data_IF_750964205989
#
_entry.id   IF_750964205989
#
_cell.length_a   1.000
_cell.length_b   1.000
_cell.length_c   1.000
_cell.angle_alpha   90.00
_cell.angle_beta   90.00
_cell.angle_gamma   90.00
#
_symmetry.space_group_name_H-M   'P 1'
#
loop_
_entity.id
_entity.type
_entity.pdbx_description
1 polymer ?
#
# COMPACT_ATOMS: atom_id res chain seq x y z
N UNK A 1 -9.41 0.21 -4.97
CA UNK A 1 -9.14 0.30 -3.31
C UNK A 1 -10.23 -1.16 -2.52
N UNK A 2 -9.74 -1.69 -2.23
CA UNK A 2 -10.40 -2.96 -1.33
C UNK A 2 -9.59 -2.90 -0.25
N UNK A 3 -10.87 -2.99 0.83
CA UNK A 3 -10.14 -3.46 2.15
C UNK A 3 -11.06 -5.34 2.98
N UNK A 4 -10.70 -5.54 4.11
CA UNK A 4 -11.08 -6.34 4.64
C UNK A 4 -11.26 -5.93 5.88
N UNK A 5 -12.21 -6.39 6.54
CA UNK A 5 -12.23 -6.08 8.07
C UNK A 5 -12.23 -7.58 8.65
N UNK A 6 -12.11 -7.33 9.92
CA UNK A 6 -11.64 -8.50 10.89
C UNK A 6 -12.21 -7.61 12.63
N UNK A 7 -12.28 -8.72 13.21
CA UNK A 7 -12.25 -7.96 14.75
C UNK A 7 -11.32 -7.13 15.59
N UNK A 8 -9.91 -7.53 15.11
CA UNK A 8 -8.61 -7.08 15.41
C UNK A 8 -8.03 -5.83 14.47
N UNK A 9 -8.12 -6.70 13.06
CA UNK A 9 -7.53 -5.70 12.50
C UNK A 9 -8.58 -5.09 10.90
N UNK A 10 -8.28 -3.91 10.22
CA UNK A 10 -8.26 -3.77 9.22
C UNK A 10 -7.07 -4.29 8.30
N UNK A 11 -7.60 -4.77 7.01
CA UNK A 11 -6.46 -5.20 5.68
C UNK A 11 -6.56 -4.10 4.91
N UNK A 12 -6.09 -2.92 4.14
CA UNK A 12 -6.29 -2.24 2.92
C UNK A 12 -5.37 -2.82 1.65
N UNK A 13 -6.00 -2.81 0.44
CA UNK A 13 -5.14 -3.06 -0.32
C UNK A 13 -5.91 -1.56 -1.31
N UNK A 14 -4.48 -1.14 -1.84
CA UNK A 14 -4.56 -0.86 -3.52
C UNK A 14 -3.85 -1.45 -4.30
N UNK A 15 -4.35 -1.42 -5.36
CA UNK A 15 -4.20 -2.51 -6.76
C UNK A 15 -4.16 -1.87 -7.79
N UNK A 16 -2.32 -1.68 -8.38
CA UNK A 16 -2.95 -1.21 -9.82
C UNK A 16 -1.66 -2.14 -10.77
N UNK A 17 -2.12 -1.86 -12.38
CA UNK A 17 -1.07 -2.11 -13.06
C UNK A 17 0.59 -1.98 -12.55
N UNK A 18 0.70 -0.56 -12.77
CA UNK A 18 1.98 -0.12 -12.76
C UNK A 18 2.35 1.07 -11.68
N UNK A 19 3.40 0.93 -11.01
CA UNK A 19 3.80 1.42 -9.88
C UNK A 19 5.06 2.17 -9.83
N UNK A 20 5.17 3.35 -10.86
CA UNK A 20 6.19 4.28 -11.07
C UNK A 20 5.99 6.08 -10.16
N UNK A 21 5.12 6.14 -9.31
CA UNK A 21 5.08 6.92 -8.69
C UNK A 21 4.58 7.22 -7.23
N UNK A 22 4.28 7.94 -6.11
CA UNK A 22 3.84 7.69 -5.37
C UNK A 22 2.61 7.66 -5.00
N UNK A 23 1.56 8.10 -6.09
CA UNK A 23 0.28 8.32 -5.46
C UNK A 23 -0.67 6.88 -4.89
N UNK A 24 0.15 5.63 -5.03
CA UNK A 24 -0.74 4.47 -4.57
C UNK A 24 -0.47 4.63 -3.16
N UNK A 25 0.99 4.55 -2.92
CA UNK A 25 1.62 5.08 -1.59
C UNK A 25 0.71 5.95 -0.93
N UNK A 26 0.29 7.14 -0.99
CA UNK A 26 -0.68 8.48 -0.32
C UNK A 26 -1.92 7.93 -0.38
N UNK A 27 -2.71 7.05 -1.44
CA UNK A 27 -3.63 6.95 -1.75
C UNK A 27 -4.26 5.66 -0.28
N UNK A 28 -3.07 5.02 0.30
CA UNK A 28 -3.14 4.14 1.45
C UNK A 28 -2.85 4.37 2.68
N UNK A 29 -2.07 5.92 2.94
CA UNK A 29 -2.31 6.73 3.95
C UNK A 29 -2.99 7.14 4.07
N UNK A 30 -3.72 8.36 3.21
CA UNK A 30 -5.31 8.85 3.43
C UNK A 30 -6.32 7.66 3.75
N UNK A 31 -6.12 7.08 3.57
CA UNK A 31 -7.41 5.88 3.80
C UNK A 31 -7.07 4.79 5.24
N UNK A 32 -5.42 4.81 5.54
CA UNK A 32 -5.30 4.58 6.91
C UNK A 32 -5.82 5.32 7.79
N UNK A 33 -5.55 6.86 7.36
CA UNK A 33 -5.74 7.77 8.62
C UNK A 33 -7.52 7.86 8.72
N UNK A 34 -8.07 7.63 7.60
CA UNK A 34 -9.52 7.54 7.67
C UNK A 34 -10.32 6.47 8.66
N UNK A 35 -9.36 5.28 8.52
CA UNK A 35 -9.95 4.12 9.25
C UNK A 35 -9.67 4.27 10.87
N UNK A 36 -8.36 4.99 11.21
CA UNK A 36 -7.95 4.60 12.46
C UNK A 36 -8.71 5.49 12.72
N UNK A 37 -9.90 6.53 12.45
CA UNK A 37 -10.76 7.43 12.55
C UNK A 37 -12.07 6.80 13.22
N UNK A 38 -12.41 6.08 11.90
CA UNK A 38 -13.88 5.30 12.15
C UNK A 38 -13.60 4.10 12.97
N UNK A 39 -12.91 3.47 13.40
CA UNK A 39 -12.47 1.87 13.08
C UNK A 39 -11.56 2.54 15.01
N UNK A 40 -11.82 2.74 16.38
CA UNK A 40 -10.53 2.95 17.10
C UNK A 40 -10.42 2.08 17.56
N UNK A 41 -9.30 1.70 17.56
CA UNK A 41 -8.33 0.10 18.69
C UNK A 41 -8.41 -0.96 17.51
N UNK A 42 -8.77 -0.64 16.19
CA UNK A 42 -8.19 -1.98 15.07
C UNK A 42 -6.49 -1.62 14.83
N UNK A 43 -6.00 -2.33 14.53
CA UNK A 43 -5.22 -2.38 13.54
C UNK A 43 -4.73 -2.15 12.18
N UNK A 44 -4.10 -1.86 11.50
CA UNK A 44 -4.25 -1.56 10.36
C UNK A 44 -3.14 -1.87 9.32
N UNK A 45 -3.31 -2.94 8.46
CA UNK A 45 -2.02 -3.12 7.19
C UNK A 45 -2.53 -2.92 5.61
N UNK A 46 -1.58 -2.52 5.74
CA UNK A 46 -1.70 -2.04 3.89
C UNK A 46 -0.83 -2.80 3.01
N UNK A 47 -1.33 -3.10 2.24
CA UNK A 47 -0.69 -3.87 0.94
C UNK A 47 -1.24 -2.67 -0.53
N UNK A 48 0.20 -3.00 -1.21
CA UNK A 48 0.09 -2.17 -2.28
C UNK A 48 0.50 -3.64 -3.41
N UNK A 49 -0.72 -4.26 -4.27
CA UNK A 49 -0.47 -5.18 -5.21
C UNK A 49 -0.40 -4.56 -6.55
N UNK A 50 0.71 -5.09 -7.29
CA UNK A 50 1.04 -4.57 -8.40
C UNK A 50 1.70 -5.18 -9.54
N UNK A 51 1.43 -5.25 -10.70
CA UNK A 51 2.25 -6.25 -11.96
C UNK A 51 3.72 -5.64 -11.54
N UNK A 52 3.62 -4.56 -11.85
CA UNK A 52 5.23 -4.51 -11.94
C UNK A 52 5.11 -2.63 -11.20
N UNK A 53 6.37 -2.59 -10.34
CA UNK A 53 7.30 -1.46 -9.27
C UNK A 53 8.18 -1.35 -9.68
N UNK A 54 8.44 0.17 -9.52
CA UNK A 54 9.81 1.01 -9.91
C UNK A 54 11.19 0.71 -8.61
N UNK A 55 11.66 0.26 -8.82
CA UNK A 55 12.61 -0.13 -7.37
C UNK A 55 12.47 0.88 -6.18
N UNK A 56 12.59 2.21 -6.61
CA UNK A 56 12.65 3.40 -5.14
C UNK A 56 11.66 3.44 -4.72
N UNK A 57 10.28 3.56 -5.51
CA UNK A 57 8.78 3.49 -4.89
C UNK A 57 8.82 2.27 -4.23
N UNK A 58 9.08 1.10 -4.20
CA UNK A 58 8.98 -0.43 -3.47
C UNK A 58 9.72 -0.09 -2.33
N UNK A 59 10.87 0.23 -1.74
CA UNK A 59 12.04 0.76 -0.98
C UNK A 59 11.15 1.25 0.03
N UNK A 60 10.63 2.75 -0.66
CA UNK A 60 9.77 3.73 -0.11
C UNK A 60 8.58 2.85 0.78
N UNK A 61 7.64 2.27 -0.18
CA UNK A 61 6.51 1.77 0.65
C UNK A 61 6.65 0.76 1.50
N UNK A 62 7.87 -0.36 1.56
CA UNK A 62 8.77 -1.12 2.32
C UNK A 62 8.64 -0.36 3.68
N UNK A 63 9.62 0.64 3.53
CA UNK A 63 9.90 1.69 4.56
C UNK A 63 8.96 2.29 5.86
N UNK A 64 7.72 2.07 5.07
CA UNK A 64 6.51 3.03 5.50
C UNK A 64 5.65 1.84 6.28
N UNK A 65 6.19 0.36 6.38
CA UNK A 65 5.11 -0.85 6.52
C UNK A 65 4.25 -0.70 5.14
N UNK A 66 4.78 -0.86 4.39
CA UNK A 66 3.04 -1.40 3.38
C UNK A 66 4.22 -3.19 3.13
N UNK A 67 3.53 -3.64 3.13
CA UNK A 67 3.64 -5.08 2.39
C UNK A 67 3.07 -4.95 0.81
N UNK A 68 5.12 -5.05 -0.28
CA UNK A 68 4.73 -4.92 -1.36
C UNK A 68 4.28 -6.37 -2.22
N UNK A 69 3.09 -6.44 -2.60
CA UNK A 69 3.07 -7.59 -3.59
C UNK A 69 2.98 -7.39 -4.79
N UNK A 70 4.22 -7.85 -5.60
CA UNK A 70 5.08 -7.82 -7.46
C UNK A 70 5.04 -8.76 -8.05
N UNK A 71 4.84 -8.74 -9.46
CA UNK A 71 5.22 -9.77 -10.16
C UNK A 71 6.92 -9.11 -10.54
N UNK A 72 7.40 -7.61 -10.94
CA UNK A 72 8.32 -7.36 -11.89
C UNK A 72 8.48 -6.03 -10.71
N UNK A 73 9.93 -5.98 -10.98
CA UNK A 73 10.33 -5.30 -9.87
C UNK A 73 11.37 -4.28 -10.89
N UNK A 74 11.49 -2.79 -11.52
CA UNK A 74 12.89 -2.54 -12.43
C UNK A 74 13.25 -1.31 -11.82
N UNK A 75 14.26 -0.71 -12.25
CA UNK A 75 14.96 0.50 -12.43
C UNK A 75 14.62 1.38 -13.73
N UNK A 76 14.66 2.25 -13.47
CA UNK A 76 14.37 3.21 -14.64
C UNK A 76 16.02 4.22 -14.35
N UNK A 77 16.61 4.07 -15.75
CA UNK A 77 18.41 4.56 -15.85
C UNK A 77 17.81 6.53 -15.86
N UNK A 78 18.10 6.47 -15.35
CA UNK A 78 18.66 8.16 -15.43
C UNK A 78 18.94 8.54 -17.10
#
# INVERSE_FOLDING_TARGET
MDFYETNDYIYIFEIKNLCDDTAAIEQLENRKEAFEENFPGKKIKMFLVCNSIQDKIKELAESEGIVVITGNVFTLSD
#
